data_IF_783844359884
#
_entry.id   IF_783844359884
#
_cell.length_a   1.000
_cell.length_b   1.000
_cell.length_c   1.000
_cell.angle_alpha   90.00
_cell.angle_beta   90.00
_cell.angle_gamma   90.00
#
_symmetry.space_group_name_H-M   'P 1'
#
loop_
_entity.id
_entity.type
_entity.pdbx_description
1 polymer ?
#
# COMPACT_ATOMS: atom_id res chain seq x y z
N UNK A 1 -18.55 -6.38 9.12
CA UNK A 1 -16.74 -5.92 9.41
C UNK A 1 -16.79 -5.35 7.87
N UNK A 2 -17.04 -6.15 6.65
CA UNK A 2 -16.13 -5.41 5.49
C UNK A 2 -16.52 -4.00 5.19
N UNK A 3 -17.39 -3.19 5.45
CA UNK A 3 -16.96 -1.48 5.59
C UNK A 3 -16.42 -1.11 6.32
N UNK A 4 -15.94 -1.62 7.82
CA UNK A 4 -15.57 -1.34 8.68
C UNK A 4 -13.61 -1.76 8.24
N UNK A 5 -13.92 -2.34 7.33
CA UNK A 5 -12.17 -2.76 6.83
C UNK A 5 -11.91 -1.96 5.88
N UNK A 6 -13.05 -1.78 5.27
CA UNK A 6 -13.00 -0.71 4.08
C UNK A 6 -12.14 0.63 4.83
N UNK A 7 -13.01 1.54 5.44
CA UNK A 7 -12.55 2.71 6.25
C UNK A 7 -11.40 2.47 7.27
N UNK A 8 -11.01 1.26 7.61
CA UNK A 8 -10.02 1.16 7.83
C UNK A 8 -8.59 1.30 6.82
N UNK A 9 -8.72 0.63 5.90
CA UNK A 9 -8.31 0.73 4.88
C UNK A 9 -7.85 2.18 4.24
N UNK A 10 -9.38 2.96 3.77
CA UNK A 10 -8.99 4.47 3.35
C UNK A 10 -8.06 5.26 4.50
N UNK A 11 -8.52 5.00 5.78
CA UNK A 11 -7.84 5.65 6.87
C UNK A 11 -5.98 5.50 7.34
N UNK A 12 -5.95 3.90 6.25
CA UNK A 12 -4.55 3.69 6.26
C UNK A 12 -3.70 4.25 5.01
N UNK A 13 -4.67 4.66 4.26
CA UNK A 13 -3.90 5.19 2.89
C UNK A 13 -3.87 6.59 2.89
N UNK A 14 -4.61 7.00 3.77
CA UNK A 14 -4.52 8.67 4.39
C UNK A 14 -3.59 9.16 5.13
N UNK A 15 -2.88 7.99 6.11
CA UNK A 15 -1.79 8.23 6.82
C UNK A 15 -0.65 7.89 6.37
N UNK A 16 -0.38 7.13 5.22
CA UNK A 16 0.82 6.82 4.48
C UNK A 16 0.13 8.04 3.62
N UNK A 17 0.16 8.84 2.83
CA UNK A 17 0.07 10.08 2.07
C UNK A 17 0.25 11.33 2.95
N UNK A 18 0.00 11.34 4.12
CA UNK A 18 0.52 12.06 4.99
C UNK A 18 1.79 12.44 5.71
N UNK A 19 2.61 11.20 5.63
CA UNK A 19 3.34 10.55 6.29
C UNK A 19 4.28 10.86 5.21
N UNK A 20 4.20 10.64 3.69
CA UNK A 20 4.68 10.76 2.59
C UNK A 20 5.08 12.16 2.36
N UNK A 21 3.73 13.12 2.31
CA UNK A 21 4.22 14.88 1.92
C UNK A 21 4.86 15.44 3.27
N UNK A 22 5.32 14.54 4.70
CA UNK A 22 6.28 14.76 5.16
C UNK A 22 7.37 14.79 4.75
N UNK A 23 7.78 13.33 4.42
CA UNK A 23 9.02 13.06 3.70
C UNK A 23 9.11 13.63 2.40
N UNK A 24 9.02 14.42 1.87
CA UNK A 24 8.49 14.87 0.29
C UNK A 24 8.79 16.21 0.15
N UNK A 25 8.77 16.61 1.38
CA UNK A 25 8.33 17.93 1.90
C UNK A 25 10.09 18.41 2.41
N UNK A 26 10.88 17.30 3.03
CA UNK A 26 12.06 17.62 3.52
C UNK A 26 13.60 17.07 2.68
N UNK A 27 12.79 16.60 1.32
CA UNK A 27 13.69 16.09 0.84
C UNK A 27 14.31 16.67 -1.07
N UNK A 28 13.19 17.96 -1.31
CA UNK A 28 13.67 18.97 -2.26
C UNK A 28 12.51 19.25 -2.85
N UNK A 29 12.62 20.70 -3.39
CA UNK A 29 11.42 21.08 -4.22
C UNK A 29 10.73 20.44 -5.31
N UNK A 30 9.68 20.72 -5.90
CA UNK A 30 8.65 20.08 -7.06
C UNK A 30 9.07 20.40 -8.44
N UNK A 31 10.00 21.37 -8.19
CA UNK A 31 10.83 21.46 -9.70
C UNK A 31 12.24 20.61 -9.89
N UNK A 32 12.56 19.87 -9.53
CA UNK A 32 13.81 18.91 -9.99
C UNK A 32 13.20 17.59 -11.08
N UNK A 33 13.87 18.01 -12.37
CA UNK A 33 13.72 16.80 -12.89
C UNK A 33 14.86 15.85 -13.49
N UNK A 34 15.29 15.26 -12.73
CA UNK A 34 16.78 14.86 -12.92
C UNK A 34 16.56 13.57 -13.79
N UNK A 35 17.57 13.53 -15.25
CA UNK A 35 17.47 13.09 -16.44
C UNK A 35 17.84 11.63 -16.11
N UNK A 36 18.29 10.97 -15.11
CA UNK A 36 18.73 9.62 -14.91
C UNK A 36 17.84 9.31 -13.42
N UNK A 37 17.62 8.20 -12.72
CA UNK A 37 17.07 8.13 -11.80
C UNK A 37 18.33 8.16 -10.75
N UNK A 38 18.39 9.23 -10.46
CA UNK A 38 19.65 10.34 -8.83
C UNK A 38 19.01 8.56 -8.02
N UNK A 39 20.23 8.83 -7.05
CA UNK A 39 20.12 7.89 -5.89
C UNK A 39 19.11 8.12 -4.90
N UNK A 40 19.04 9.54 -4.55
CA UNK A 40 17.96 10.37 -4.36
C UNK A 40 16.54 9.95 -4.32
N UNK A 41 16.27 9.74 -5.70
CA UNK A 41 15.11 9.18 -6.49
C UNK A 41 14.60 7.64 -5.83
N UNK A 42 15.14 7.10 -5.80
CA UNK A 42 14.99 5.58 -5.56
C UNK A 42 15.00 5.46 -3.84
N UNK A 43 15.88 6.44 -3.32
CA UNK A 43 15.64 6.25 -1.47
C UNK A 43 14.25 7.17 -1.35
N UNK A 44 13.88 7.77 -2.04
CA UNK A 44 12.39 8.68 -2.03
C UNK A 44 11.65 7.38 -1.97
N UNK A 45 11.59 6.62 -3.31
CA UNK A 45 10.70 5.86 -3.40
C UNK A 45 11.14 4.53 -2.76
N UNK A 46 11.79 4.27 -1.90
CA UNK A 46 12.01 3.12 -0.99
C UNK A 46 11.41 3.49 0.30
N UNK A 47 11.81 5.00 0.40
CA UNK A 47 10.77 5.21 2.10
C UNK A 47 9.57 5.81 2.08
N UNK A 48 9.06 6.24 0.28
CA UNK A 48 7.81 6.08 0.40
C UNK A 48 6.78 4.97 0.04
N UNK A 49 7.37 3.49 -0.54
CA UNK A 49 6.63 2.45 -0.22
C UNK A 49 6.95 1.60 1.06
N UNK A 50 8.08 2.47 1.57
CA UNK A 50 8.17 1.76 3.26
C UNK A 50 7.15 2.72 4.52
N UNK A 51 7.19 3.72 4.26
CA UNK A 51 5.74 4.29 4.95
C UNK A 51 4.64 3.51 4.73
N UNK A 52 4.03 3.39 3.56
CA UNK A 52 2.94 3.03 2.84
C UNK A 52 2.69 1.64 3.24
N UNK A 53 3.62 0.69 3.35
CA UNK A 53 3.73 -0.81 4.05
C UNK A 53 3.31 -0.81 5.67
N UNK A 54 4.05 0.51 6.48
CA UNK A 54 4.21 0.49 7.59
C UNK A 54 2.51 0.61 8.27
N UNK A 55 2.12 1.91 7.51
CA UNK A 55 0.92 2.44 7.58
C UNK A 55 -0.39 1.31 7.59
N UNK A 56 -0.13 0.61 6.28
CA UNK A 56 -0.92 -0.30 5.88
C UNK A 56 -1.00 -1.51 7.51
N UNK A 57 0.20 -2.43 7.58
CA UNK A 57 0.77 -3.25 8.64
C UNK A 57 0.14 -2.72 9.90
N UNK A 58 0.44 -1.56 10.45
CA UNK A 58 0.26 -0.90 11.72
C UNK A 58 -1.84 -0.91 12.03
N UNK A 59 -2.20 0.17 10.78
CA UNK A 59 -3.56 -0.28 10.81
C UNK A 59 -4.51 -1.42 10.51
N UNK A 60 -4.12 -2.51 10.00
CA UNK A 60 -4.61 -3.76 9.36
C UNK A 60 -4.49 -4.80 10.44
N UNK A 61 -3.41 -4.47 11.19
CA UNK A 61 -3.22 -5.19 12.89
C UNK A 61 -3.89 -4.56 14.09
N UNK A 62 -4.21 -3.23 13.69
CA UNK A 62 -4.82 -2.70 14.94
C UNK A 62 -6.67 -3.31 14.58
N UNK A 63 -7.08 -3.14 13.28
CA UNK A 63 -8.39 -3.52 12.74
C UNK A 63 -8.23 -5.44 12.63
N UNK A 64 -7.17 -6.12 12.99
CA UNK A 64 -7.33 -7.70 13.39
C UNK A 64 -7.67 -7.73 14.61
N UNK A 65 -6.88 -6.79 16.10
CA UNK A 65 -6.85 -7.01 17.19
C UNK A 65 -7.80 -6.51 18.10
N UNK A 66 -8.65 -5.83 17.33
CA UNK A 66 -9.84 -5.25 17.75
C UNK A 66 -11.12 -5.55 17.29
N UNK A 67 -11.36 -6.03 15.90
CA UNK A 67 -12.71 -6.88 15.42
C UNK A 67 -12.23 -8.30 15.07
N UNK A 68 -11.02 -8.79 14.98
CA UNK A 68 -10.94 -10.16 14.39
C UNK A 68 -10.53 -11.43 14.71
N UNK A 69 -11.43 -11.95 15.29
CA UNK A 69 -10.95 -13.33 16.02
C UNK A 69 -9.85 -14.31 15.24
N UNK A 70 -9.17 -15.06 15.85
CA UNK A 70 -7.96 -16.26 15.30
C UNK A 70 -9.42 -17.23 14.69
N UNK A 71 -9.87 -17.60 15.58
CA UNK A 71 -11.23 -18.39 14.61
C UNK A 71 -11.82 -18.10 13.44
N UNK A 72 -12.08 -16.95 12.70
CA UNK A 72 -12.42 -16.80 11.52
C UNK A 72 -11.97 -17.91 10.42
N UNK A 73 -12.95 -17.85 9.49
CA UNK A 73 -12.92 -18.70 7.93
C UNK A 73 -11.75 -17.99 7.11
N UNK A 74 -11.30 -18.75 6.29
CA UNK A 74 -10.81 -17.98 5.23
C UNK A 74 -11.32 -16.90 4.45
N UNK A 75 -12.97 -17.42 3.79
CA UNK A 75 -13.57 -16.82 2.93
C UNK A 75 -13.51 -15.35 3.82
N UNK A 76 -13.81 -15.52 5.25
CA UNK A 76 -13.88 -13.79 5.81
C UNK A 76 -12.79 -13.03 6.07
N UNK A 77 -11.58 -13.85 5.72
CA UNK A 77 -10.16 -13.25 5.96
C UNK A 77 -10.00 -12.90 4.46
N UNK A 78 -10.57 -13.24 3.50
CA UNK A 78 -10.35 -12.97 1.94
C UNK A 78 -10.77 -11.30 2.01
N UNK A 79 -12.38 -11.45 2.76
CA UNK A 79 -12.82 -10.21 2.13
C UNK A 79 -12.44 -8.88 3.19
N UNK A 80 -12.29 -9.79 4.10
CA UNK A 80 -11.76 -8.39 4.87
C UNK A 80 -10.21 -8.18 4.53
N UNK A 81 -9.08 -8.66 4.20
CA UNK A 81 -7.99 -8.11 3.05
C UNK A 81 -8.38 -7.39 1.78
N UNK A 82 -9.53 -7.85 1.36
CA UNK A 82 -9.50 -7.32 -0.22
C UNK A 82 -10.42 -5.98 -0.17
N UNK A 83 -11.64 -5.81 1.58
CA UNK A 83 -11.85 -4.42 1.82
C UNK A 83 -11.18 -3.67 1.92
N UNK A 84 -10.04 -4.07 2.72
CA UNK A 84 -9.24 -3.37 2.99
C UNK A 84 -8.24 -2.66 2.01
N UNK A 85 -7.65 -3.53 1.41
CA UNK A 85 -6.87 -3.10 0.20
C UNK A 85 -7.60 -2.29 -0.81
N UNK A 86 -8.82 -2.29 -1.06
CA UNK A 86 -9.63 -1.64 -1.44
C UNK A 86 -9.75 0.19 -1.35
N UNK A 87 -10.00 -0.19 0.17
CA UNK A 87 -10.04 1.22 1.22
C UNK A 87 -8.58 1.73 0.43
N UNK A 88 -7.44 0.95 0.72
CA UNK A 88 -6.44 1.86 0.65
C UNK A 88 -5.89 2.38 -0.11
N UNK A 89 -5.86 2.00 -1.36
CA UNK A 89 -6.01 2.28 -2.72
C UNK A 89 -7.04 3.17 -3.12
N UNK A 90 -8.03 3.61 -2.65
CA UNK A 90 -8.88 4.29 -3.14
C UNK A 90 -8.04 5.96 -3.60
N UNK A 91 -7.88 6.55 -2.39
CA UNK A 91 -6.99 7.71 -1.85
C UNK A 91 -5.97 7.89 -3.38
N UNK A 92 -4.70 7.24 -3.74
CA UNK A 92 -4.07 7.11 -5.04
C UNK A 92 -4.72 6.98 -6.18
N UNK A 93 -5.96 6.37 -6.43
CA UNK A 93 -6.60 6.63 -7.37
C UNK A 93 -7.45 8.03 -7.57
N UNK A 94 -8.11 8.36 -6.47
CA UNK A 94 -8.67 9.70 -6.45
C UNK A 94 -7.52 10.49 -6.76
N UNK A 95 -6.29 10.74 -6.43
CA UNK A 95 -5.78 11.58 -6.55
C UNK A 95 -5.22 11.65 -8.60
N UNK A 96 -5.02 10.43 -8.70
CA UNK A 96 -4.35 10.03 -10.55
C UNK A 96 -5.86 10.44 -11.22
N UNK A 97 -7.24 10.37 -11.09
CA UNK A 97 -8.31 10.72 -11.43
C UNK A 97 -8.51 12.30 -11.51
N UNK A 98 -8.28 12.72 -10.49
CA UNK A 98 -8.03 14.17 -10.47
C UNK A 98 -6.94 14.87 -11.43
N UNK A 99 -6.08 13.74 -11.87
CA UNK A 99 -4.69 14.25 -13.03
C UNK A 99 -5.61 14.19 -14.60
N UNK A 100 -6.31 14.85 -14.38
CA UNK A 100 -6.89 14.78 -16.25
C UNK A 100 -6.27 14.15 -17.06
N UNK A 101 -5.28 13.86 -17.18
CA UNK A 101 -4.75 13.06 -18.55
C UNK A 101 -3.50 11.98 -18.19
N UNK A 102 -4.02 11.11 -17.18
CA UNK A 102 -3.37 9.45 -16.90
C UNK A 102 -4.19 8.65 -17.51
N UNK A 103 -3.63 7.67 -18.20
CA UNK A 103 -4.20 6.56 -18.69
C UNK A 103 -5.16 5.98 -17.58
N UNK A 104 -6.02 4.78 -18.19
CA UNK A 104 -6.72 3.90 -17.14
C UNK A 104 -6.27 2.82 -16.35
N UNK A 105 -5.67 2.26 -17.24
CA UNK A 105 -4.23 1.42 -17.36
C UNK A 105 -4.04 1.39 -16.08
N UNK A 106 -3.45 2.00 -15.13
CA UNK A 106 -2.23 2.26 -13.85
C UNK A 106 -3.07 2.06 -12.78
N UNK A 107 -4.61 1.88 -12.80
CA UNK A 107 -5.61 2.65 -11.80
C UNK A 107 -5.86 1.01 -11.59
N UNK A 108 -5.79 -0.09 -12.50
CA UNK A 108 -6.02 -1.26 -12.01
C UNK A 108 -4.95 -2.01 -11.75
N UNK A 109 -3.96 -1.66 -11.99
CA UNK A 109 -2.66 -2.43 -11.61
C UNK A 109 -2.27 -1.75 -10.19
N UNK A 110 -2.87 -0.66 -9.32
CA UNK A 110 -2.78 0.13 -8.33
C UNK A 110 -3.28 -0.43 -7.21
N UNK A 111 -4.68 -0.51 -7.95
CA UNK A 111 -5.95 -1.83 -6.99
C UNK A 111 -5.63 -2.86 -6.91
N UNK A 112 -4.95 -3.47 -7.88
CA UNK A 112 -4.00 -4.96 -7.72
C UNK A 112 -3.13 -5.48 -6.35
N UNK A 113 -2.36 -4.51 -6.76
CA UNK A 113 -1.17 -4.36 -5.91
C UNK A 113 -1.67 -4.04 -4.41
N UNK A 114 -2.42 -3.03 -4.09
CA UNK A 114 -2.52 -3.04 -3.16
C UNK A 114 -3.71 -4.30 -1.97
N UNK A 115 -4.53 -4.41 -3.05
CA UNK A 115 -5.31 -5.25 -2.83
C UNK A 115 -4.89 -6.65 -2.32
N UNK A 116 -3.92 -7.44 -3.29
CA UNK A 116 -2.95 -8.53 -3.17
C UNK A 116 -1.40 -8.41 -1.78
N UNK A 117 -1.29 -7.16 -1.86
CA UNK A 117 -0.52 -7.09 -0.42
C UNK A 117 -1.05 -6.68 0.99
N UNK A 118 -2.34 -5.89 0.78
CA UNK A 118 -3.50 -6.43 1.89
C UNK A 118 -3.86 -7.84 2.52
N UNK A 119 -4.41 -8.69 1.40
CA UNK A 119 -4.63 -9.97 1.37
C UNK A 119 -3.37 -10.84 1.77
N UNK A 120 -2.35 -10.63 1.48
CA UNK A 120 -1.26 -11.31 2.05
C UNK A 120 -0.84 -10.79 3.69
N UNK A 121 -1.12 -9.84 4.04
CA UNK A 121 -0.65 -9.23 5.62
C UNK A 121 -1.71 -9.78 6.08
N UNK A 122 -2.99 -9.63 5.33
CA UNK A 122 -5.12 -10.51 6.88
C UNK A 122 -4.16 -11.70 6.98
N UNK A 123 -3.45 -12.71 5.71
CA UNK A 123 -3.79 -14.11 5.91
C UNK A 123 -2.27 -13.83 7.14
N UNK A 124 -1.39 -13.40 6.93
CA UNK A 124 -0.11 -13.16 7.76
C UNK A 124 -0.30 -12.95 9.38
N UNK A 125 -1.34 -11.95 9.76
CA UNK A 125 -2.01 -11.72 10.81
C UNK A 125 -2.65 -12.77 10.87
N UNK A 126 -3.96 -13.49 10.67
CA UNK A 126 -4.52 -14.54 11.37
C UNK A 126 -3.81 -15.61 11.21
N UNK A 127 -2.43 -15.96 11.06
CA UNK A 127 -1.77 -17.08 10.91
C UNK A 127 -2.05 -18.01 10.32
N UNK A 128 -2.62 -18.03 9.55
CA UNK A 128 -2.54 -18.95 7.73
C UNK A 128 -1.49 -19.00 7.37
N UNK A 129 -0.87 -18.04 7.20
CA UNK A 129 0.71 -18.49 6.36
C UNK A 129 1.54 -19.04 7.31
N UNK A 130 2.01 -20.21 6.84
CA UNK A 130 3.45 -20.66 7.27
C UNK A 130 4.47 -19.82 7.54
N UNK A 131 4.63 -18.65 7.28
CA UNK A 131 6.02 -17.33 7.36
C UNK A 131 5.56 -16.62 8.41
N UNK A 132 6.67 -16.20 9.13
CA UNK A 132 6.53 -14.69 10.36
C UNK A 132 6.15 -13.66 9.74
N UNK A 133 5.47 -12.80 10.25
CA UNK A 133 5.10 -11.39 9.82
C UNK A 133 6.29 -10.61 9.79
N UNK A 134 7.59 -10.28 10.29
CA UNK A 134 8.28 -9.49 9.36
C UNK A 134 9.06 -10.09 8.27
N UNK A 135 8.93 -11.74 7.55
CA UNK A 135 9.18 -12.09 6.63
C UNK A 135 8.50 -11.65 5.41
N UNK A 136 6.95 -11.96 5.59
CA UNK A 136 5.64 -11.41 5.07
C UNK A 136 5.88 -10.01 4.87
N UNK A 137 5.74 -9.17 5.71
CA UNK A 137 6.21 -7.71 5.76
C UNK A 137 7.84 -7.31 4.26
N UNK A 138 8.54 -7.84 4.73
CA UNK A 138 9.60 -7.66 3.83
C UNK A 138 9.82 -8.34 2.52
N UNK A 139 9.08 -9.25 1.87
CA UNK A 139 8.25 -9.63 0.75
C UNK A 139 7.46 -8.95 0.18
N UNK A 140 6.64 -8.26 1.09
CA UNK A 140 5.25 -7.52 0.74
C UNK A 140 5.95 -5.79 -0.10
N UNK A 141 6.97 -5.40 0.96
CA UNK A 141 7.42 -4.39 0.61
C UNK A 141 8.68 -4.86 -0.88
N UNK A 142 8.89 -5.45 -0.74
CA UNK A 142 10.00 -5.75 -2.02
C UNK A 142 9.52 -6.08 -3.46
N UNK A 143 7.63 -6.89 -3.19
CA UNK A 143 7.14 -6.61 -4.08
C UNK A 143 6.34 -5.17 -4.62
N UNK A 144 6.27 -4.68 -3.93
CA UNK A 144 5.69 -3.33 -3.91
C UNK A 144 6.87 -2.05 -4.80
N UNK A 145 8.22 -1.95 -4.64
CA UNK A 145 9.47 -1.41 -4.94
C UNK A 145 9.48 -1.89 -6.10
N UNK A 146 9.44 -3.44 -6.26
CA UNK A 146 9.35 -3.57 -7.82
C UNK A 146 8.22 -2.94 -8.40
N UNK A 147 7.15 -3.26 -8.17
CA UNK A 147 5.91 -2.49 -8.72
C UNK A 147 6.14 -1.08 -9.18
N UNK A 148 6.68 -0.36 -8.33
CA UNK A 148 6.51 1.20 -8.38
C UNK A 148 7.86 1.38 -8.96
N UNK A 149 9.12 0.58 -8.84
CA UNK A 149 10.49 0.72 -10.22
C UNK A 149 10.25 0.04 -11.48
N UNK A 150 9.24 -0.65 -11.33
CA UNK A 150 8.82 -1.22 -13.04
C UNK A 150 8.20 -0.35 -13.59
N UNK A 151 7.12 0.96 -13.00
CA UNK A 151 6.24 1.48 -13.62
C UNK A 151 7.39 2.97 -13.72
N UNK A 152 8.44 3.43 -13.14
CA UNK A 152 9.40 4.55 -13.22
C UNK A 152 10.52 4.27 -14.11
N UNK A 153 10.55 2.67 -14.50
CA UNK A 153 11.67 2.53 -15.49
C UNK A 153 11.06 2.20 -17.25
N UNK A 154 9.88 1.54 -17.42
CA UNK A 154 9.24 0.66 -18.24
C UNK A 154 7.96 1.94 -19.09
N UNK A 155 7.37 2.94 -18.05
CA UNK A 155 6.50 4.00 -18.57
C UNK A 155 7.18 5.26 -19.09
N UNK A 156 8.52 5.10 -19.36
CA UNK A 156 8.82 6.33 -20.36
C UNK A 156 8.55 6.20 -21.86
#
# INVERSE_FOLDING_TARGET
>A
MFFTALIFGILAGCLALVLELVVLNIGGSLTYTPDLPDFGSILVVVGAVLIEECARLLLLRQFFTRYFSATYQWSAIFSVGLAYGIGFSLLEVALILGQRTVPLFPLGAIVMIHSGLSLLFAFALSGRLPFPLPFVFVFGTLLHLIYNLSLVLFEK
#
